data_IF_081477918554
#
_entry.id   IF_081477918554
#
_cell.length_a   1.000
_cell.length_b   1.000
_cell.length_c   1.000
_cell.angle_alpha   90.00
_cell.angle_beta   90.00
_cell.angle_gamma   90.00
#
_symmetry.space_group_name_H-M   'P 1'
#
loop_
_entity.id
_entity.type
_entity.pdbx_description
1 polymer ?
#
# COMPACT_ATOMS: atom_id res chain seq x y z
N UNK A 1 19.63 11.46 12.71
CA UNK A 1 18.62 11.51 11.68
C UNK A 1 17.61 10.87 12.53
N UNK A 2 16.58 11.80 12.13
CA UNK A 2 15.63 11.61 13.01
C UNK A 2 14.73 10.54 11.95
N UNK A 3 14.23 9.11 12.62
CA UNK A 3 13.71 8.20 11.22
C UNK A 3 12.22 8.89 11.15
N UNK A 4 12.13 9.15 10.30
CA UNK A 4 10.89 8.96 9.94
C UNK A 4 9.55 8.42 10.14
N UNK A 5 8.50 8.81 10.91
CA UNK A 5 7.13 7.87 11.44
C UNK A 5 6.98 6.76 10.24
N UNK A 6 7.09 5.74 10.60
CA UNK A 6 7.03 4.22 9.85
C UNK A 6 5.98 4.50 8.88
N UNK A 7 4.88 5.57 9.50
CA UNK A 7 3.45 5.05 8.82
C UNK A 7 3.75 6.58 7.44
N UNK A 8 4.59 7.49 7.79
CA UNK A 8 5.27 8.48 6.49
C UNK A 8 5.52 7.32 5.42
N UNK A 9 6.72 6.84 5.54
CA UNK A 9 7.02 5.61 4.78
C UNK A 9 6.23 4.30 3.93
N UNK A 10 5.23 4.29 5.17
CA UNK A 10 4.31 3.21 4.09
C UNK A 10 3.41 4.08 3.12
N UNK A 11 2.85 5.53 3.77
CA UNK A 11 2.36 6.05 2.66
C UNK A 11 3.16 6.90 1.54
N UNK A 12 4.52 7.41 1.29
CA UNK A 12 5.15 7.43 0.41
C UNK A 12 5.12 6.27 -0.47
N UNK A 13 5.56 4.64 0.10
CA UNK A 13 5.55 3.85 -0.41
C UNK A 13 4.14 3.58 -1.50
N UNK A 14 2.71 3.55 -1.10
CA UNK A 14 1.84 3.34 -1.67
C UNK A 14 1.54 4.77 -2.75
N UNK A 15 2.05 5.67 -2.48
CA UNK A 15 2.24 6.86 -3.65
C UNK A 15 3.10 6.35 -4.90
N UNK A 16 4.48 5.90 -4.28
CA UNK A 16 5.29 5.63 -5.55
C UNK A 16 5.00 4.54 -6.00
N UNK A 17 4.19 3.16 -5.53
CA UNK A 17 3.63 2.71 -6.51
C UNK A 17 2.35 2.75 -7.28
N UNK A 18 1.58 3.44 -6.96
CA UNK A 18 0.88 4.08 -7.79
C UNK A 18 1.05 5.12 -9.01
N UNK A 19 2.13 5.65 -9.06
CA UNK A 19 3.17 6.50 -9.69
C UNK A 19 3.90 5.41 -10.52
N UNK A 20 4.02 4.06 -10.54
CA UNK A 20 4.34 3.03 -11.34
C UNK A 20 3.71 2.55 -11.98
N UNK A 21 2.56 2.06 -11.21
CA UNK A 21 1.36 1.69 -11.98
C UNK A 21 0.63 2.25 -13.25
N UNK A 22 1.01 4.23 -12.62
CA UNK A 22 -0.23 4.65 -13.62
C UNK A 22 1.18 4.82 -15.00
N UNK A 23 2.49 4.76 -14.97
CA UNK A 23 3.46 5.14 -15.60
C UNK A 23 3.39 4.35 -17.01
N UNK A 24 3.90 5.09 -17.94
CA UNK A 24 2.97 4.66 -19.34
C UNK A 24 4.17 3.19 -19.77
N UNK A 25 5.30 3.42 -19.51
CA UNK A 25 6.45 2.09 -19.53
C UNK A 25 5.64 0.87 -18.90
N UNK A 26 5.44 0.80 -17.78
CA UNK A 26 5.00 0.03 -17.01
C UNK A 26 3.45 -0.61 -17.54
N UNK A 27 3.00 0.18 -18.42
CA UNK A 27 1.84 -0.41 -18.98
C UNK A 27 2.03 -1.08 -20.20
N UNK A 28 3.33 -0.66 -20.73
CA UNK A 28 4.01 -1.04 -21.93
C UNK A 28 4.72 -2.19 -21.87
N UNK A 29 5.41 -2.87 -20.70
CA UNK A 29 5.81 -3.55 -20.19
C UNK A 29 5.02 -4.53 -20.40
N UNK A 30 3.71 -4.65 -19.38
CA UNK A 30 2.70 -5.42 -19.12
C UNK A 30 2.07 -5.80 -20.49
N UNK A 31 1.79 -4.99 -21.67
CA UNK A 31 1.04 -5.37 -23.11
C UNK A 31 2.49 -5.94 -23.35
N UNK A 32 3.64 -5.83 -23.35
CA UNK A 32 4.54 -6.73 -23.82
C UNK A 32 4.67 -8.09 -23.59
N UNK A 33 3.92 -8.48 -22.61
CA UNK A 33 3.70 -9.85 -21.85
C UNK A 33 4.54 -9.80 -20.98
N UNK A 34 5.16 -8.55 -20.44
CA UNK A 34 6.03 -9.12 -18.98
C UNK A 34 4.61 -9.72 -17.84
N UNK A 35 5.18 -10.19 -16.98
CA UNK A 35 4.27 -10.94 -15.82
C UNK A 35 5.22 -11.32 -14.62
N UNK A 36 5.69 -10.55 -13.83
CA UNK A 36 6.32 -10.53 -12.46
C UNK A 36 5.61 -11.70 -11.63
N UNK A 37 6.39 -12.28 -10.87
CA UNK A 37 5.80 -13.36 -10.01
C UNK A 37 4.76 -12.54 -8.91
N UNK A 38 5.15 -11.66 -8.63
CA UNK A 38 4.61 -10.30 -7.62
C UNK A 38 4.74 -9.11 -8.71
N UNK A 39 3.67 -8.68 -8.95
CA UNK A 39 2.85 -7.60 -9.11
C UNK A 39 2.17 -6.61 -8.39
N UNK A 40 2.13 -5.29 -9.16
CA UNK A 40 1.50 -3.92 -8.11
C UNK A 40 0.93 -4.22 -7.32
N UNK A 41 -0.36 -4.96 -7.30
CA UNK A 41 -1.44 -5.56 -6.48
C UNK A 41 -1.17 -6.00 -5.63
N UNK A 42 0.02 -7.03 -5.52
CA UNK A 42 0.56 -7.61 -4.16
C UNK A 42 1.39 -6.84 -3.92
N UNK A 43 2.10 -5.92 -4.32
CA UNK A 43 2.68 -4.77 -3.46
C UNK A 43 1.73 -3.67 -2.64
N UNK A 44 0.70 -3.54 -3.23
CA UNK A 44 -0.06 -2.29 -2.58
C UNK A 44 -0.81 -3.29 -1.78
N UNK A 45 -1.41 -4.42 -1.85
CA UNK A 45 -1.42 -5.47 -1.21
C UNK A 45 -0.95 -5.75 0.58
N UNK A 46 0.24 -5.62 0.39
CA UNK A 46 1.66 -5.72 1.34
C UNK A 46 1.78 -4.47 1.81
N UNK A 47 1.49 -3.41 1.30
CA UNK A 47 1.53 -1.95 1.92
C UNK A 47 0.46 -1.79 2.84
N UNK A 48 -0.76 -2.24 2.54
CA UNK A 48 -2.35 -1.86 3.15
C UNK A 48 -1.98 -3.07 4.55
N UNK A 49 -1.58 -4.55 4.62
CA UNK A 49 -1.04 -5.12 5.94
C UNK A 49 -0.24 -4.36 6.53
N UNK A 50 0.89 -3.68 6.01
CA UNK A 50 1.90 -3.09 7.25
C UNK A 50 0.99 -1.58 7.65
N UNK A 51 -0.19 -0.78 7.03
CA UNK A 51 -0.41 0.09 7.60
C UNK A 51 -1.54 0.19 8.83
N UNK A 52 -2.45 -1.67 8.48
CA UNK A 52 -3.01 -1.68 9.24
C UNK A 52 -2.18 -2.36 10.79
N UNK A 53 -0.88 -3.02 10.62
CA UNK A 53 -0.37 -3.35 11.78
C UNK A 53 0.18 -2.05 12.74
N UNK A 54 0.21 -1.10 12.10
CA UNK A 54 0.75 -0.02 12.32
C UNK A 54 -0.17 1.11 13.05
N UNK A 55 -1.33 0.96 12.40
CA UNK A 55 -2.90 1.87 13.13
C UNK A 55 -2.87 0.77 14.20
N UNK A 56 -2.76 -0.25 14.26
CA UNK A 56 -2.99 -1.09 15.54
C UNK A 56 -2.02 -0.81 16.84
N UNK A 57 -0.69 -0.83 16.08
CA UNK A 57 0.08 -0.60 17.34
C UNK A 57 0.13 0.86 17.78
N UNK A 58 -0.36 1.48 17.14
CA UNK A 58 -0.91 3.01 17.64
C UNK A 58 -2.21 2.72 18.81
N UNK A 59 -2.88 1.89 18.17
CA UNK A 59 -4.52 1.77 19.21
C UNK A 59 -4.16 1.19 20.53
N UNK A 60 -2.57 0.80 20.47
CA UNK A 60 -2.26 -0.11 21.71
C UNK A 60 -2.92 0.61 23.10
N UNK A 61 -3.68 1.94 23.32
CA UNK A 61 -4.43 2.21 24.09
C UNK A 61 -5.68 2.38 24.20
N UNK A 62 -5.97 2.22 23.02
CA UNK A 62 -8.02 1.70 23.26
C UNK A 62 -8.24 0.89 21.88
N UNK A 63 -8.72 -0.21 22.38
CA UNK A 63 -9.29 -0.65 20.95
C UNK A 63 -10.90 -0.31 20.35
N UNK A 64 -11.26 -0.49 19.35
CA UNK A 64 -12.42 -0.67 18.73
C UNK A 64 -12.78 0.97 17.98
N UNK A 65 -12.37 0.95 16.31
CA UNK A 65 -12.92 1.18 15.66
C UNK A 65 -12.68 1.41 13.81
N UNK A 66 -12.06 0.58 13.44
CA UNK A 66 -11.82 0.96 12.50
C UNK A 66 -12.35 -0.12 11.54
N UNK A 67 -12.49 -1.11 11.80
CA UNK A 67 -13.65 -1.72 10.39
C UNK A 67 -14.50 -1.69 9.63
N UNK A 68 -14.79 -0.52 9.50
CA UNK A 68 -16.11 0.20 8.88
C UNK A 68 -15.41 1.17 7.51
N UNK A 69 -14.28 1.33 7.21
CA UNK A 69 -13.76 2.08 6.30
C UNK A 69 -12.90 0.86 5.06
N UNK A 70 -12.43 -0.08 5.47
CA UNK A 70 -11.71 -0.84 4.34
C UNK A 70 -12.26 -1.58 3.16
N UNK A 71 -13.47 -2.20 3.51
CA UNK A 71 -14.10 -2.76 2.50
C UNK A 71 -15.08 -1.47 1.56
N UNK A 72 -14.87 -0.53 1.69
CA UNK A 72 -15.72 0.16 0.67
C UNK A 72 -15.05 0.45 -0.89
N UNK A 73 -13.75 0.06 -0.62
CA UNK A 73 -13.01 0.79 -2.18
C UNK A 73 -12.80 -0.72 -3.10
N UNK A 74 -13.55 -1.65 -2.46
CA UNK A 74 -13.71 -3.09 -3.36
C UNK A 74 -14.91 -3.08 -4.40
N UNK A 75 -15.59 -2.46 -4.84
CA UNK A 75 -16.85 -2.44 -5.72
C UNK A 75 -16.50 -1.60 -6.56
#
# INVERSE_FOLDING_TARGET
MSNPPLHHLVEEAQTLISEIAAHSQYKELLKNGYQPDLNIADASTALTYLQWELERNQEGGKGTSIFKNACSVMY
#
